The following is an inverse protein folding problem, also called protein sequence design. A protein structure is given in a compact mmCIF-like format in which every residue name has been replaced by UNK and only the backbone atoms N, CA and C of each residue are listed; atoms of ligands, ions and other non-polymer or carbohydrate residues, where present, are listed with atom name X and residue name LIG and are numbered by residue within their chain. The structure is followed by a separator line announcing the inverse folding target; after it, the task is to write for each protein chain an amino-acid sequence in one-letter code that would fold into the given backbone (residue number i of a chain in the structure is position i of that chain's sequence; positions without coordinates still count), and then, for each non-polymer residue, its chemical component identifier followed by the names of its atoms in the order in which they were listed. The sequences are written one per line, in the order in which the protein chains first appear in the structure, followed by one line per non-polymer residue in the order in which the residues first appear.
data_IF_870610536422
#
_entry.id   IF_870610536422
#
_cell.length_a   1.000
_cell.length_b   1.000
_cell.length_c   1.000
_cell.angle_alpha   90.00
_cell.angle_beta   90.00
_cell.angle_gamma   90.00
#
_symmetry.space_group_name_H-M   'P 1'
#
loop_
_entity.id
_entity.type
_entity.pdbx_description
1 polymer ?
#
# COMPACT_ATOMS: atom_id res chain seq x y z
N UNK A 1 -20.14 14.79 18.59
CA UNK A 1 -19.17 15.53 18.00
C UNK A 1 -17.83 14.46 17.54
N UNK A 2 -17.65 13.79 16.55
CA UNK A 2 -16.47 13.29 16.82
C UNK A 2 -15.39 13.34 16.58
N UNK A 3 -14.81 13.64 17.39
CA UNK A 3 -13.62 14.13 17.41
C UNK A 3 -12.75 13.59 16.13
N UNK A 4 -12.58 14.48 15.18
CA UNK A 4 -11.32 14.34 14.34
C UNK A 4 -9.96 13.16 15.12
N UNK A 5 -9.86 12.06 15.06
CA UNK A 5 -8.55 11.66 15.73
C UNK A 5 -7.85 11.52 14.78
N UNK A 6 -6.45 12.41 15.36
CA UNK A 6 -5.56 12.86 14.26
C UNK A 6 -4.64 11.66 14.11
N UNK A 7 -4.94 11.38 13.01
CA UNK A 7 -3.72 9.81 12.68
C UNK A 7 -2.30 10.09 12.55
N UNK A 8 -1.38 9.99 13.36
CA UNK A 8 -0.23 10.01 13.12
C UNK A 8 0.44 10.42 11.82
N UNK A 9 1.13 11.49 12.04
CA UNK A 9 1.71 11.90 10.66
C UNK A 9 2.20 10.74 10.06
N UNK A 10 1.86 10.54 8.71
CA UNK A 10 2.82 9.97 7.76
C UNK A 10 4.26 10.33 7.56
N UNK A 11 5.21 9.55 7.79
CA UNK A 11 6.64 9.41 7.53
C UNK A 11 7.39 8.61 8.15
N UNK A 12 9.10 8.62 7.22
CA UNK A 12 10.08 7.86 8.49
C UNK A 12 10.36 8.04 9.52
N UNK A 13 10.28 7.07 10.36
CA UNK A 13 10.97 6.96 11.60
C UNK A 13 11.85 6.38 12.00
N UNK A 14 13.21 6.86 12.12
CA UNK A 14 14.79 6.19 11.72
C UNK A 14 15.14 6.08 13.91
N UNK A 15 15.98 5.02 13.65
CA UNK A 15 16.72 4.69 15.44
C UNK A 15 17.08 6.11 16.47
N UNK A 16 16.73 7.37 15.80
CA UNK A 16 17.56 8.33 16.51
C UNK A 16 16.30 8.78 17.15
N UNK A 17 15.24 8.47 16.24
CA UNK A 17 13.63 9.42 16.83
C UNK A 17 13.84 8.81 18.08
N UNK A 18 13.91 7.58 18.76
CA UNK A 18 14.32 6.83 20.16
C UNK A 18 14.60 7.95 21.30
N UNK A 19 16.30 8.89 20.67
CA UNK A 19 16.07 9.98 21.36
C UNK A 19 15.76 11.00 21.38
N UNK A 20 14.42 11.34 20.31
CA UNK A 20 13.91 12.99 19.73
C UNK A 20 13.26 13.49 21.47
N UNK A 21 13.91 14.80 21.24
CA UNK A 21 13.38 15.42 22.17
C UNK A 21 11.65 15.62 22.06
N UNK A 22 11.43 15.44 20.67
CA UNK A 22 9.83 15.55 20.72
C UNK A 22 9.28 14.27 20.99
N UNK A 23 8.28 14.06 22.29
CA UNK A 23 7.53 12.84 22.17
C UNK A 23 7.00 11.63 21.40
N UNK A 24 6.01 12.75 20.63
CA UNK A 24 5.52 12.20 19.40
C UNK A 24 5.77 11.28 18.62
N UNK A 25 7.61 11.78 18.37
CA UNK A 25 8.26 10.71 17.08
C UNK A 25 8.54 9.41 18.10
N UNK A 26 9.04 9.86 19.05
CA UNK A 26 9.28 8.68 19.72
C UNK A 26 7.94 7.17 19.84
N UNK A 27 7.36 7.40 20.09
CA UNK A 27 5.91 6.86 20.12
C UNK A 27 6.11 6.14 18.83
N UNK A 28 6.14 7.38 17.38
CA UNK A 28 5.53 6.74 16.56
C UNK A 28 6.57 5.52 15.97
N UNK A 29 7.92 6.19 16.32
CA UNK A 29 9.19 5.22 16.15
C UNK A 29 8.85 3.54 16.61
N UNK A 30 8.47 4.05 17.76
CA UNK A 30 8.31 2.50 18.94
C UNK A 30 7.21 1.98 18.61
N UNK A 31 6.10 2.28 17.65
CA UNK A 31 4.39 2.11 17.04
C UNK A 31 5.13 1.33 15.63
N UNK A 32 5.91 1.92 14.90
CA UNK A 32 6.26 1.05 13.93
C UNK A 32 7.57 -0.08 14.17
N UNK A 33 8.33 -0.17 14.72
CA UNK A 33 8.79 -1.41 15.28
C UNK A 33 7.58 -2.68 15.83
N UNK A 34 7.08 -2.23 16.62
CA UNK A 34 5.88 -3.12 17.13
C UNK A 34 5.08 -3.81 15.59
N UNK A 35 4.27 -2.68 14.96
CA UNK A 35 3.59 -3.10 13.93
C UNK A 35 4.56 -3.85 12.50
N UNK A 36 5.69 -3.63 12.86
CA UNK A 36 6.84 -4.42 11.64
C UNK A 36 7.05 -5.70 12.34
N UNK A 37 7.69 -5.44 13.86
CA UNK A 37 7.86 -7.38 14.17
C UNK A 37 6.15 -8.10 14.54
N UNK A 38 5.35 -7.46 14.65
CA UNK A 38 4.42 -8.16 14.60
C UNK A 38 3.83 -8.42 13.36
N UNK A 39 3.82 -8.06 12.13
CA UNK A 39 3.45 -8.27 10.95
C UNK A 39 4.63 -9.21 10.35
N UNK A 40 6.01 -9.60 10.98
CA UNK A 40 6.87 -10.62 10.63
C UNK A 40 6.64 -11.86 11.19
N UNK A 41 6.58 -11.60 12.62
CA UNK A 41 6.56 -12.81 13.38
C UNK A 41 4.97 -13.38 13.96
N UNK A 42 4.14 -12.19 13.97
CA UNK A 42 3.01 -13.08 14.64
C UNK A 42 1.91 -13.31 13.45
N UNK A 43 1.85 -12.14 12.73
CA UNK A 43 0.65 -12.14 11.67
C UNK A 43 0.82 -13.50 10.70
N UNK A 44 2.60 -13.74 10.30
CA UNK A 44 3.07 -15.11 9.56
C UNK A 44 2.25 -16.42 10.56
N UNK A 45 2.36 -16.23 11.50
CA UNK A 45 1.49 -17.20 12.61
C UNK A 45 -0.12 -17.46 12.72
N UNK A 46 -0.46 -16.59 12.68
CA UNK A 46 -2.03 -16.52 12.69
C UNK A 46 -2.71 -16.94 11.14
N UNK A 47 -2.26 -16.17 9.82
CA UNK A 47 -1.89 -16.25 8.48
C UNK A 47 -1.81 -17.80 8.31
N UNK A 48 -2.54 -18.86 8.40
CA UNK A 48 -2.66 -20.07 7.57
C UNK A 48 -2.78 -19.78 6.03
N UNK A 49 -1.49 -20.21 5.26
CA UNK A 49 -1.14 -19.77 4.42
C UNK A 49 -2.43 -20.40 3.19
N UNK A 50 -3.66 -20.36 3.15
CA UNK A 50 -4.56 -20.94 2.23
C UNK A 50 -3.90 -20.75 1.13
N UNK A 51 -3.61 -21.88 0.42
CA UNK A 51 -3.28 -22.17 -1.02
C UNK A 51 -4.71 -21.43 -1.41
N UNK A 52 -4.35 -20.75 -3.00
CA UNK A 52 -5.82 -20.18 -3.73
C UNK A 52 -6.35 -21.54 -4.60
N UNK A 53 -7.06 -22.25 -3.76
CA UNK A 53 -7.93 -23.43 -4.47
C UNK A 53 -9.27 -23.47 -5.36
N UNK A 54 -9.50 -21.76 -5.35
CA UNK A 54 -10.36 -21.45 -6.25
C UNK A 54 -10.22 -20.40 -7.08
N UNK A 55 -9.97 -20.35 -8.43
CA UNK A 55 -10.06 -19.05 -9.18
C UNK A 55 -10.84 -17.91 -8.89
N UNK A 56 -10.43 -17.01 -8.24
CA UNK A 56 -11.17 -15.63 -8.41
C UNK A 56 -11.04 -14.47 -9.62
N UNK A 57 -11.73 -13.86 -9.58
CA UNK A 57 -11.71 -12.86 -10.20
C UNK A 57 -10.49 -11.95 -10.83
N UNK A 58 -9.79 -11.87 -12.25
CA UNK A 58 -9.44 -11.30 -12.60
C UNK A 58 -9.12 -9.67 -12.62
N UNK A 59 -7.98 -8.98 -12.33
CA UNK A 59 -8.28 -7.85 -12.29
C UNK A 59 -8.28 -7.63 -13.89
N UNK A 60 -9.71 -6.14 -13.74
CA UNK A 60 -9.83 -5.54 -14.88
C UNK A 60 -9.15 -3.98 -15.37
N UNK A 61 -9.19 -4.04 -16.23
CA UNK A 61 -9.18 -1.95 -16.73
C UNK A 61 -10.21 -1.34 -16.06
N UNK A 62 -9.67 -0.64 -15.57
CA UNK A 62 -10.40 0.34 -15.07
C UNK A 62 -10.62 0.49 -12.68
N UNK A 63 -10.08 -0.85 -12.17
CA UNK A 63 -9.88 -1.64 -11.49
C UNK A 63 -9.19 -0.02 -10.58
N UNK A 64 -9.75 0.01 -9.22
CA UNK A 64 -8.95 0.90 -8.03
C UNK A 64 -8.19 -0.47 -7.61
N UNK A 65 -6.78 -0.06 -7.37
CA UNK A 65 -5.90 -0.82 -6.75
C UNK A 65 -5.07 -0.09 -5.99
N UNK A 66 -4.72 -0.59 -4.38
CA UNK A 66 -3.98 -0.20 -3.87
C UNK A 66 -2.43 -0.65 -4.13
N UNK A 67 -1.46 -0.22 -4.04
CA UNK A 67 0.08 -1.06 -3.83
C UNK A 67 0.25 -1.47 -2.46
N UNK A 68 0.65 -2.63 -2.61
CA UNK A 68 1.33 -3.16 -1.46
C UNK A 68 2.93 -3.26 -1.98
N UNK A 69 3.57 -2.04 -1.02
CA UNK A 69 4.89 -1.89 -1.06
C UNK A 69 5.47 -2.59 0.19
N UNK A 70 6.51 -2.77 0.47
CA UNK A 70 7.27 -3.34 1.91
C UNK A 70 7.79 -2.04 2.48
N UNK A 71 8.38 -1.22 1.68
CA UNK A 71 9.17 -0.43 1.60
C UNK A 71 8.33 0.98 1.97
N UNK A 72 7.15 0.75 2.05
CA UNK A 72 6.11 2.52 2.17
C UNK A 72 6.20 2.61 4.10
N UNK A 73 6.12 3.76 3.72
CA UNK A 73 5.58 4.53 5.79
C UNK A 73 4.49 4.01 5.93
N UNK A 74 3.89 3.57 7.18
CA UNK A 74 3.01 3.61 8.06
C UNK A 74 1.73 4.85 7.75
N UNK A 75 0.53 4.49 6.92
CA UNK A 75 -0.35 5.44 6.68
C UNK A 75 -0.02 6.05 5.16
N UNK A 76 1.11 5.68 4.61
CA UNK A 76 1.26 5.87 3.13
C UNK A 76 0.55 4.98 2.36
N UNK A 77 -0.82 5.42 1.48
CA UNK A 77 -1.46 4.20 0.44
C UNK A 77 -1.26 4.81 -0.73
N UNK A 78 -0.23 4.28 -1.61
CA UNK A 78 0.08 4.39 -3.30
C UNK A 78 -1.31 3.52 -3.94
N UNK A 79 -2.19 4.52 -4.09
CA UNK A 79 -3.38 4.51 -5.06
C UNK A 79 -3.13 4.07 -6.21
N UNK A 80 -3.66 3.37 -7.18
CA UNK A 80 -3.49 3.19 -8.70
C UNK A 80 -4.76 3.02 -9.56
N UNK A 81 -4.32 3.25 -10.72
CA UNK A 81 -5.55 2.67 -11.44
C UNK A 81 -4.93 1.93 -12.59
N UNK A 82 -5.67 0.45 -12.96
CA UNK A 82 -5.28 -0.34 -13.71
C UNK A 82 -5.74 0.27 -15.10
N UNK A 83 -4.21 0.44 -15.75
CA UNK A 83 -4.71 0.80 -17.45
C UNK A 83 -4.64 -0.59 -17.86
N UNK A 84 -3.72 -1.24 -17.64
CA UNK A 84 -3.76 -2.45 -19.09
C UNK A 84 -3.27 -3.78 -18.08
N UNK A 85 -3.53 -4.74 -18.50
CA UNK A 85 -3.86 -5.61 -18.09
C UNK A 85 -2.77 -7.11 -18.72
N UNK A 86 -1.71 -7.61 -18.54
CA UNK A 86 -1.03 -8.72 -18.95
C UNK A 86 -2.02 -9.81 -18.89
N UNK A 87 -2.50 -10.56 -19.93
CA UNK A 87 -2.55 -11.96 -19.51
C UNK A 87 -1.57 -12.85 -20.23
N UNK A 88 -2.03 -14.06 -19.53
CA UNK A 88 -0.32 -15.05 -19.92
C UNK A 88 -1.64 -16.57 -20.49
N UNK A 89 -0.56 -17.40 -20.83
CA UNK A 89 -1.62 -18.73 -22.09
C UNK A 89 -2.47 -19.24 -21.35
N UNK A 90 -2.47 -19.46 -20.07
CA UNK A 90 -3.61 -19.91 -19.39
C UNK A 90 -4.92 -18.93 -18.91
N UNK A 91 -5.08 -17.61 -19.75
CA UNK A 91 -6.20 -16.87 -19.46
C UNK A 91 -6.06 -15.97 -18.19
N UNK A 92 -4.96 -16.13 -17.31
CA UNK A 92 -5.20 -15.80 -15.60
C UNK A 92 -3.53 -14.28 -16.09
N UNK A 93 -4.09 -13.14 -15.46
CA UNK A 93 -3.62 -11.95 -15.00
C UNK A 93 -2.41 -12.25 -14.38
N UNK A 94 -1.35 -11.78 -14.48
CA UNK A 94 -0.13 -12.19 -13.72
C UNK A 94 0.61 -10.42 -13.56
N UNK A 95 0.28 -9.94 -14.61
CA UNK A 95 0.93 -8.63 -14.34
C UNK A 95 -0.21 -7.86 -15.24
N UNK A 96 0.29 -6.18 -14.29
CA UNK A 96 -0.84 -5.06 -14.73
C UNK A 96 0.02 -4.26 -14.90
N UNK A 97 -0.39 -2.59 -15.99
CA UNK A 97 0.29 -1.70 -16.20
C UNK A 97 -0.71 -0.87 -15.12
N UNK A 98 -0.35 -0.21 -13.98
CA UNK A 98 -0.71 1.19 -13.21
C UNK A 98 -0.71 2.48 -13.49
N UNK A 99 -1.43 3.40 -13.22
CA UNK A 99 -0.90 4.54 -13.19
C UNK A 99 -1.65 5.07 -12.12
N UNK A 100 -0.94 5.51 -11.19
CA UNK A 100 -0.42 5.92 -9.91
C UNK A 100 -0.88 7.67 -10.23
N UNK A 101 -1.59 8.13 -9.24
CA UNK A 101 -2.09 9.38 -9.32
C UNK A 101 -0.72 10.46 -8.80
N UNK A 102 -0.67 11.61 -9.17
CA UNK A 102 0.46 12.49 -8.62
C UNK A 102 0.99 12.64 -7.52
N UNK A 103 1.90 12.44 -6.81
CA UNK A 103 2.39 12.65 -6.02
C UNK A 103 1.79 13.80 -5.64
N UNK A 104 1.18 14.21 -4.32
CA UNK A 104 0.69 15.66 -3.83
C UNK A 104 2.30 16.49 -3.37
N UNK A 105 2.13 17.51 -4.00
CA UNK A 105 3.50 18.25 -3.42
C UNK A 105 3.00 18.87 -2.20
N UNK A 106 4.07 19.11 -0.77
CA UNK A 106 3.60 20.21 0.58
C UNK A 106 2.61 20.67 0.27
N UNK A 107 2.53 21.39 -1.01
CA UNK A 107 1.36 22.81 -1.32
C UNK A 107 0.03 22.33 -1.42
N UNK A 108 -0.28 21.15 -1.50
CA UNK A 108 -1.65 20.59 -1.84
C UNK A 108 -1.80 20.21 -3.34
N UNK A 109 -0.90 20.74 -4.57
CA UNK A 109 -1.28 20.58 -5.80
C UNK A 109 -0.40 19.37 -6.24
N UNK A 110 -1.22 18.54 -6.86
CA UNK A 110 -1.48 17.56 -7.67
C UNK A 110 -0.45 17.66 -8.58
N UNK A 111 0.92 17.61 -8.75
CA UNK A 111 2.01 17.32 -10.00
C UNK A 111 1.11 16.25 -11.20
N UNK A 112 1.03 17.08 -12.48
CA UNK A 112 0.32 16.53 -13.54
C UNK A 112 0.53 15.39 -14.25
N UNK A 113 2.27 14.83 -13.46
CA UNK A 113 2.73 13.94 -14.20
C UNK A 113 2.40 12.77 -13.68
N UNK A 114 1.37 11.59 -14.17
CA UNK A 114 1.42 10.32 -13.57
C UNK A 114 2.36 9.62 -14.09
N UNK A 115 2.69 8.72 -13.07
CA UNK A 115 4.01 7.35 -13.27
C UNK A 115 3.34 6.53 -13.16
N UNK A 116 3.39 6.13 -14.41
CA UNK A 116 3.05 4.32 -15.21
C UNK A 116 3.76 3.56 -14.77
N UNK A 117 3.68 2.62 -13.91
CA UNK A 117 4.66 1.56 -13.54
C UNK A 117 3.88 -0.02 -14.27
N UNK A 118 4.81 -1.24 -13.89
CA UNK A 118 4.18 -2.49 -14.24
C UNK A 118 4.48 -3.06 -12.83
N UNK A 119 3.38 -3.49 -12.37
CA UNK A 119 3.18 -4.25 -10.80
C UNK A 119 3.02 -5.88 -11.19
N UNK A 120 3.15 -7.15 -10.70
CA UNK A 120 2.46 -8.12 -10.48
C UNK A 120 1.77 -8.39 -9.46
N UNK A 121 0.62 -9.03 -9.75
CA UNK A 121 -1.35 -8.45 -9.18
C UNK A 121 -0.37 -9.35 -7.67
N UNK A 122 -0.06 -10.33 -7.36
CA UNK A 122 0.48 -10.14 -5.82
C UNK A 122 0.98 -8.79 -5.10
N UNK A 123 1.42 -8.10 -5.35
CA UNK A 123 2.15 -7.10 -5.02
C UNK A 123 0.35 -5.68 -5.09
N UNK A 124 -0.49 -6.03 -5.63
CA UNK A 124 -1.64 -5.29 -5.46
C UNK A 124 -2.81 -5.90 -4.98
N UNK A 125 -3.83 -4.77 -4.26
CA UNK A 125 -5.20 -5.45 -3.10
C UNK A 125 -6.38 -4.69 -4.33
N UNK A 126 -7.21 -5.06 -4.67
CA UNK A 126 -8.14 -4.62 -5.32
C UNK A 126 -8.88 -4.02 -4.05
N UNK A 127 -9.55 -2.86 -4.68
CA UNK A 127 -10.26 -1.78 -3.50
C UNK A 127 -11.33 -0.94 -4.10
N UNK A 128 -11.55 -1.28 -5.69
CA UNK A 128 -12.86 -0.32 -6.09
C UNK A 128 -12.80 -1.41 -7.12
N UNK A 129 -14.24 -2.47 -7.90
CA UNK A 129 -13.87 -3.32 -8.69
C UNK A 129 -14.40 -2.10 -9.57
N UNK A 130 -14.26 -2.37 -11.49
CA UNK A 130 -14.61 -1.20 -12.31
C UNK A 130 -16.15 -1.65 -12.67
N UNK A 131 -16.74 -0.64 -12.69
CA UNK A 131 -17.93 -1.18 -12.95
C UNK A 131 -18.76 -1.45 -14.54
#
# INVERSE_FOLDING_TARGET
MKTKAALPPPGEFIGEDVYARKRWRQVQYLSEQFWSRWKKEYLSNIATRQKWHTPRRNLKLGDIVMEKMDDLPRNEWRLAWVMDTVVDKDGLVRKVKLRFGGRKTEKGQCSGKHSIMERPVLKLVLLLEAP
#
